data_IF_199086805380
#
_entry.id   IF_199086805380
#
_cell.length_a   1.000
_cell.length_b   1.000
_cell.length_c   1.000
_cell.angle_alpha   90.00
_cell.angle_beta   90.00
_cell.angle_gamma   90.00
#
_symmetry.space_group_name_H-M   'P 1'
#
loop_
_entity.id
_entity.type
_entity.pdbx_description
1 polymer ?
#
# COMPACT_ATOMS: atom_id res chain seq x y z
N UNK A 1 -3.23 12.73 -10.36
CA UNK A 1 -3.47 12.48 -8.76
C UNK A 1 -2.60 11.39 -8.26
N UNK A 2 -1.26 11.65 -8.33
CA UNK A 2 -0.33 11.48 -7.43
C UNK A 2 -0.83 11.92 -5.99
N UNK A 3 -1.10 11.09 -4.74
CA UNK A 3 -1.71 11.35 -3.79
C UNK A 3 -0.64 12.51 -2.95
N UNK A 4 -0.84 13.28 -2.87
CA UNK A 4 -0.23 14.59 -2.34
C UNK A 4 -0.06 13.88 -0.70
N UNK A 5 1.37 13.26 -0.69
CA UNK A 5 1.31 13.29 1.11
C UNK A 5 1.37 14.01 1.97
N UNK A 6 0.35 14.74 2.59
CA UNK A 6 0.87 15.32 4.30
C UNK A 6 1.33 14.75 4.83
N UNK A 7 2.66 14.99 5.54
CA UNK A 7 2.41 13.70 6.98
C UNK A 7 1.32 14.42 8.52
N UNK A 8 0.31 13.59 7.72
CA UNK A 8 -0.13 13.26 9.44
C UNK A 8 -0.03 13.11 10.28
N UNK A 9 -0.31 12.66 11.72
CA UNK A 9 0.30 11.98 12.64
C UNK A 9 -0.37 10.45 12.36
N UNK A 10 -0.48 9.71 11.74
CA UNK A 10 -0.97 8.60 11.61
C UNK A 10 -0.36 7.38 12.05
N UNK A 11 1.13 7.88 12.28
CA UNK A 11 1.97 6.51 12.36
C UNK A 11 2.52 7.40 14.42
N UNK A 12 1.82 7.78 14.51
CA UNK A 12 2.06 8.62 16.12
C UNK A 12 1.17 8.14 17.34
N UNK A 13 1.87 7.82 18.40
CA UNK A 13 0.84 7.24 19.77
C UNK A 13 -0.24 8.35 20.27
N UNK A 14 -0.41 9.62 19.03
CA UNK A 14 -1.24 10.71 19.96
C UNK A 14 -2.56 10.46 19.91
N UNK A 15 -3.03 9.49 19.26
CA UNK A 15 -4.58 9.51 19.10
C UNK A 15 -5.05 7.33 19.04
N UNK A 16 -3.84 6.93 19.90
CA UNK A 16 -3.87 5.35 20.02
C UNK A 16 -5.31 5.25 21.20
N UNK A 17 -5.49 5.57 21.99
CA UNK A 17 -6.36 5.87 23.25
C UNK A 17 -7.64 7.06 22.95
N UNK A 18 -7.57 7.67 22.34
CA UNK A 18 -8.71 8.87 21.71
C UNK A 18 -9.89 7.82 20.80
N UNK A 19 -11.06 8.11 21.82
CA UNK A 19 -12.28 7.66 20.58
C UNK A 19 -11.96 7.66 19.46
N UNK A 20 -12.26 7.47 18.25
CA UNK A 20 -12.11 7.52 16.90
C UNK A 20 -13.05 8.70 16.54
N UNK A 21 -14.10 9.13 16.92
CA UNK A 21 -15.06 10.56 16.73
C UNK A 21 -14.15 11.62 17.55
N UNK A 22 -13.35 11.50 18.33
CA UNK A 22 -12.79 12.68 18.90
C UNK A 22 -11.82 12.73 18.03
N UNK A 23 -10.85 12.39 16.68
CA UNK A 23 -9.92 12.91 16.76
C UNK A 23 -10.34 13.96 15.22
N UNK A 24 -9.30 14.73 15.53
CA UNK A 24 -9.73 15.86 14.43
C UNK A 24 -9.86 15.38 13.03
N UNK A 25 -10.78 15.96 12.12
CA UNK A 25 -10.70 15.63 10.22
C UNK A 25 -9.36 16.22 9.81
N UNK A 26 -8.67 16.59 10.21
CA UNK A 26 -7.39 17.17 9.90
C UNK A 26 -6.14 16.35 10.27
N UNK A 27 -6.38 15.39 10.98
CA UNK A 27 -5.35 14.71 11.58
C UNK A 27 -4.15 13.95 10.79
N UNK A 28 -5.69 12.68 9.89
CA UNK A 28 -5.44 12.59 8.49
C UNK A 28 -6.36 12.60 7.37
N UNK A 29 -6.26 12.68 6.23
CA UNK A 29 -7.65 12.99 5.27
C UNK A 29 -8.44 11.39 5.32
N UNK A 30 -9.52 11.98 5.21
CA UNK A 30 -10.45 10.70 5.58
C UNK A 30 -10.74 9.88 4.48
N UNK A 31 -10.57 8.42 4.10
CA UNK A 31 -10.89 7.99 2.76
C UNK A 31 -12.67 7.48 3.38
N UNK A 32 -13.15 8.04 2.08
CA UNK A 32 -14.60 8.14 1.58
C UNK A 32 -14.85 7.33 0.51
N UNK A 33 -16.30 6.48 0.55
CA UNK A 33 -16.79 5.81 -0.81
C UNK A 33 -18.11 6.79 -1.01
N UNK A 34 -18.06 7.55 -2.25
CA UNK A 34 -19.07 8.36 -3.14
C UNK A 34 -19.74 7.85 -3.91
N UNK A 35 -20.60 7.95 -4.28
CA UNK A 35 -21.01 8.00 -6.30
C UNK A 35 -21.30 8.91 -7.07
N UNK A 36 -19.44 9.31 -7.75
CA UNK A 36 -18.94 9.83 -8.30
C UNK A 36 -18.02 9.05 -9.25
N UNK A 37 -17.59 9.80 -10.52
CA UNK A 37 -17.58 9.28 -12.04
C UNK A 37 -16.02 8.79 -11.54
N UNK A 38 -15.54 9.75 -11.07
CA UNK A 38 -13.63 9.88 -10.97
C UNK A 38 -13.20 10.03 -9.58
N UNK A 39 -12.14 9.53 -9.05
CA UNK A 39 -12.14 9.83 -7.53
C UNK A 39 -11.03 11.40 -7.77
N UNK A 40 -11.11 11.93 -6.17
CA UNK A 40 -10.86 12.77 -6.02
C UNK A 40 -10.47 13.34 -4.85
N UNK A 41 -9.35 14.38 -4.33
CA UNK A 41 -9.10 14.23 -3.02
C UNK A 41 -9.10 15.87 -2.49
N UNK A 42 -9.10 16.17 -1.45
CA UNK A 42 -9.56 17.76 -1.29
C UNK A 42 -8.62 17.41 0.27
N UNK A 43 -8.28 18.88 1.23
CA UNK A 43 -7.92 19.14 2.29
C UNK A 43 -8.35 18.06 3.58
N UNK A 44 -9.47 17.75 3.53
CA UNK A 44 -10.25 16.98 4.39
C UNK A 44 -10.78 15.12 4.14
N UNK A 45 -10.72 15.46 2.88
CA UNK A 45 -10.90 13.39 2.32
C UNK A 45 -10.42 13.48 1.29
N UNK A 46 -10.14 11.64 0.85
CA UNK A 46 -9.86 11.16 -0.09
C UNK A 46 -10.91 10.27 -0.45
N UNK A 47 -11.16 10.72 -1.88
CA UNK A 47 -12.78 9.80 -2.12
C UNK A 47 -12.41 8.60 -3.44
N UNK A 48 -12.93 7.83 -2.73
CA UNK A 48 -13.28 6.41 -4.01
C UNK A 48 -14.50 6.13 -4.74
N UNK A 49 -14.69 6.07 -6.15
CA UNK A 49 -16.33 5.77 -6.47
C UNK A 49 -16.61 4.55 -5.67
N UNK A 50 -17.61 4.55 -5.30
CA UNK A 50 -18.69 3.04 -5.33
C UNK A 50 -19.26 2.43 -6.17
N UNK A 51 -18.51 2.53 -7.28
CA UNK A 51 -18.58 1.87 -8.66
C UNK A 51 -17.34 0.54 -8.56
N UNK A 52 -17.87 -0.66 -9.13
CA UNK A 52 -16.58 -1.70 -9.15
C UNK A 52 -15.04 -0.97 -9.47
N UNK A 53 -14.11 -1.19 -8.09
CA UNK A 53 -12.72 -1.36 -8.33
C UNK A 53 -12.10 -2.26 -8.04
N UNK A 54 -10.89 -2.06 -8.83
CA UNK A 54 -9.82 -3.61 -8.09
C UNK A 54 -8.78 -3.01 -7.92
N UNK A 55 -8.04 -3.91 -7.20
CA UNK A 55 -6.48 -3.99 -6.52
C UNK A 55 -5.82 -4.35 -7.22
N UNK A 56 -4.72 -3.55 -8.02
CA UNK A 56 -3.71 -4.13 -8.44
C UNK A 56 -2.24 -4.28 -6.79
N UNK A 57 -1.80 -5.03 -7.21
CA UNK A 57 -0.88 -5.46 -5.91
C UNK A 57 0.28 -5.77 -6.56
N UNK A 58 1.54 -5.14 -6.53
CA UNK A 58 2.92 -5.78 -7.14
C UNK A 58 3.76 -5.96 -6.14
N UNK A 59 4.78 -6.82 -6.60
CA UNK A 59 6.09 -6.75 -5.32
C UNK A 59 7.49 -7.61 -6.03
N UNK A 60 8.31 -7.57 -5.60
CA UNK A 60 9.57 -7.98 -5.76
C UNK A 60 10.87 -8.35 -4.72
N UNK A 61 11.26 -8.84 -5.23
CA UNK A 61 12.39 -9.74 -3.98
C UNK A 61 13.48 -8.64 -3.55
N UNK A 62 13.66 -7.97 -2.19
CA UNK A 62 14.52 -7.35 -1.86
C UNK A 62 16.18 -7.98 -1.52
N UNK A 63 17.08 -7.24 -1.49
CA UNK A 63 18.05 -7.81 -1.05
C UNK A 63 18.36 -8.57 0.11
N UNK A 64 18.30 -10.01 0.25
CA UNK A 64 18.60 -10.94 1.16
C UNK A 64 19.51 -10.50 2.34
N UNK A 65 20.80 -10.17 1.39
CA UNK A 65 22.37 -10.03 1.98
C UNK A 65 22.70 -8.70 2.64
N UNK A 66 21.57 -7.98 2.56
CA UNK A 66 21.93 -6.22 3.30
C UNK A 66 21.28 -6.81 4.88
N UNK A 67 19.68 -7.68 4.63
CA UNK A 67 19.20 -8.01 5.59
C UNK A 67 19.52 -8.97 6.94
N UNK A 68 20.39 -9.64 6.67
CA UNK A 68 21.38 -10.76 7.03
C UNK A 68 22.15 -9.75 8.17
N UNK A 69 22.71 -8.33 7.94
CA UNK A 69 23.37 -7.18 8.64
C UNK A 69 22.96 -6.59 9.75
N UNK A 70 21.71 -7.03 9.68
CA UNK A 70 20.74 -6.27 11.33
C UNK A 70 21.16 -6.95 12.08
N UNK A 71 21.09 -5.54 13.37
CA UNK A 71 20.60 -4.07 13.14
C UNK A 71 21.85 -3.21 12.47
N UNK A 72 22.50 -3.31 11.53
CA UNK A 72 23.23 -3.26 11.20
C UNK A 72 22.99 -1.54 10.34
N UNK A 73 23.91 -0.96 10.03
CA UNK A 73 23.54 0.78 8.99
C UNK A 73 22.85 -0.07 7.80
N UNK A 74 23.71 -0.97 7.24
CA UNK A 74 24.00 -1.62 5.86
C UNK A 74 22.02 -2.72 5.59
N UNK A 75 21.93 -3.03 6.85
CA UNK A 75 20.37 -3.81 6.54
C UNK A 75 19.81 -2.50 6.61
N UNK A 76 19.60 -1.32 7.12
CA UNK A 76 18.53 0.35 6.93
C UNK A 76 18.87 0.71 5.40
N UNK A 77 19.70 0.10 4.57
CA UNK A 77 19.98 0.63 3.56
C UNK A 77 19.02 0.08 2.21
N UNK A 78 18.59 -1.43 2.67
CA UNK A 78 17.84 -1.68 2.16
C UNK A 78 16.44 -0.69 1.93
N UNK A 79 15.89 -0.55 2.87
CA UNK A 79 14.87 0.62 2.92
C UNK A 79 14.68 1.46 2.03
N UNK A 80 15.88 2.46 1.96
CA UNK A 80 15.98 3.56 1.21
C UNK A 80 16.23 2.65 -0.44
N UNK A 81 16.75 1.75 -0.68
CA UNK A 81 16.82 0.90 -2.24
C UNK A 81 15.37 0.60 -2.70
N UNK A 82 14.86 -0.32 -1.40
CA UNK A 82 13.45 -0.56 -2.21
C UNK A 82 11.95 0.72 -2.45
N UNK A 83 12.56 1.80 -1.42
CA UNK A 83 11.56 2.72 -1.88
C UNK A 83 11.72 3.17 -3.53
N UNK A 84 13.08 3.58 -3.78
CA UNK A 84 13.46 3.71 -5.16
C UNK A 84 12.77 2.61 -6.18
N UNK A 85 13.02 2.01 -5.90
CA UNK A 85 12.38 0.58 -6.87
C UNK A 85 10.69 0.82 -7.38
N UNK A 86 10.19 0.80 -5.68
CA UNK A 86 8.82 0.70 -5.56
C UNK A 86 8.10 2.11 -6.43
N UNK A 87 9.34 3.22 -5.90
CA UNK A 87 8.00 4.26 -6.49
C UNK A 87 8.64 3.97 -8.14
N UNK A 88 9.30 3.90 -8.70
CA UNK A 88 9.39 3.54 -10.03
C UNK A 88 8.02 2.88 -10.80
N UNK A 89 8.42 1.65 -10.30
CA UNK A 89 7.22 0.73 -10.34
C UNK A 89 5.69 1.36 -9.89
N UNK A 90 5.38 2.24 -8.82
CA UNK A 90 3.93 3.05 -8.88
C UNK A 90 3.57 3.76 -9.88
N UNK A 91 4.81 4.55 -10.05
CA UNK A 91 4.46 5.87 -11.14
C UNK A 91 4.33 5.01 -12.67
N UNK A 92 5.26 4.02 -12.86
CA UNK A 92 5.20 3.55 -13.83
C UNK A 92 3.78 2.66 -14.36
N UNK A 93 3.29 2.12 -13.38
CA UNK A 93 1.76 1.81 -13.53
C UNK A 93 0.58 2.48 -13.35
N UNK A 94 1.00 3.73 -12.61
CA UNK A 94 -0.05 4.92 -12.54
C UNK A 94 -0.25 5.39 -13.97
N UNK A 95 0.96 5.99 -14.68
CA UNK A 95 0.53 6.57 -15.69
C UNK A 95 0.10 5.13 -17.24
N UNK A 96 0.72 4.09 -16.96
CA UNK A 96 0.29 2.86 -18.32
C UNK A 96 -1.36 3.27 -18.01
N UNK A 97 -1.92 2.79 -16.89
CA UNK A 97 -3.52 2.81 -16.66
C UNK A 97 -4.27 4.47 -16.80
N UNK A 98 -3.29 5.15 -16.54
CA UNK A 98 -3.98 6.76 -16.83
C UNK A 98 -4.11 6.90 -18.79
N UNK A 99 -3.10 6.50 -19.10
CA UNK A 99 -2.79 6.48 -20.65
C UNK A 99 -4.25 5.60 -21.44
N UNK A 100 -4.35 4.13 -20.67
CA UNK A 100 -5.72 3.48 -21.04
C UNK A 100 -7.14 4.02 -21.11
N UNK A 101 -6.98 5.15 -20.10
CA UNK A 101 -8.40 5.72 -19.93
C UNK A 101 -8.90 5.44 -18.48
N UNK A 102 -8.15 4.50 -17.78
CA UNK A 102 -8.69 4.33 -16.37
C UNK A 102 -8.45 5.48 -15.57
N UNK A 103 -8.72 5.01 -13.88
CA UNK A 103 -8.80 5.59 -13.29
C UNK A 103 -7.39 4.81 -12.34
N UNK A 104 -6.50 5.46 -11.71
CA UNK A 104 -5.49 4.38 -10.70
C UNK A 104 -5.58 5.94 -9.58
N UNK A 105 -5.75 4.96 -8.46
CA UNK A 105 -5.22 5.94 -7.35
C UNK A 105 -4.42 4.96 -6.09
N UNK A 106 -3.45 5.45 -4.98
CA UNK A 106 -3.05 4.47 -4.22
C UNK A 106 -1.89 5.83 -3.91
N UNK A 107 -1.16 5.38 -2.85
CA UNK A 107 0.29 6.17 -1.72
C UNK A 107 1.29 5.20 -2.22
N UNK A 108 2.53 5.83 -2.13
CA UNK A 108 3.77 5.47 -2.07
C UNK A 108 4.62 5.90 -0.44
N UNK A 109 4.36 5.05 0.45
CA UNK A 109 5.27 5.56 1.46
C UNK A 109 4.69 4.81 2.60
N UNK A 110 5.35 4.17 3.81
CA UNK A 110 4.91 4.10 4.84
C UNK A 110 3.74 4.62 5.56
N UNK A 111 2.57 4.31 5.86
CA UNK A 111 1.19 4.40 6.56
C UNK A 111 0.49 5.55 5.37
N UNK A 112 0.85 5.91 4.05
CA UNK A 112 0.31 6.32 3.47
C UNK A 112 -0.74 5.76 2.16
N UNK A 113 -0.64 4.28 2.40
CA UNK A 113 -1.41 3.87 1.45
C UNK A 113 -3.32 3.37 2.27
N UNK A 114 -3.96 3.03 1.65
CA UNK A 114 -5.62 3.24 1.45
C UNK A 114 -5.48 1.78 2.07
N UNK A 115 -4.16 0.85 2.43
CA UNK A 115 -4.52 -0.21 2.85
C UNK A 115 -3.48 -0.93 3.88
N UNK A 116 -3.81 -1.48 4.63
CA UNK A 116 -2.77 -2.46 5.14
C UNK A 116 -2.44 -3.33 4.14
N UNK A 117 -0.99 -3.30 3.78
CA UNK A 117 -0.33 -4.34 2.62
C UNK A 117 -0.02 -5.87 2.98
N UNK A 118 0.04 -6.00 3.90
CA UNK A 118 -0.37 -7.13 4.06
C UNK A 118 -1.48 -8.08 4.26
N UNK A 119 -2.83 -7.28 4.72
CA UNK A 119 -3.78 -7.84 4.50
C UNK A 119 -3.98 -8.25 2.94
N UNK A 120 -3.56 -7.11 2.25
CA UNK A 120 -3.77 -7.34 0.42
C UNK A 120 -2.79 -8.11 -0.54
N UNK A 121 -1.77 -8.39 0.64
CA UNK A 121 -0.69 -9.36 0.04
C UNK A 121 -1.25 -10.51 0.17
N UNK A 122 -2.21 -11.28 1.61
CA UNK A 122 -3.09 -12.42 1.92
C UNK A 122 -3.85 -12.96 0.95
N UNK A 123 -4.68 -11.68 0.69
CA UNK A 123 -5.92 -11.66 -0.59
C UNK A 123 -5.87 -11.79 -1.64
N UNK A 124 -4.61 -11.31 -2.74
CA UNK A 124 -4.34 -11.26 -3.81
C UNK A 124 -3.32 -12.52 -4.07
N UNK A 125 -3.40 -13.52 -3.00
CA UNK A 125 -2.08 -14.58 -3.50
C UNK A 125 -0.91 -14.53 -3.09
N UNK A 126 -0.69 -12.96 -2.73
CA UNK A 126 1.13 -13.05 -3.10
C UNK A 126 1.92 -13.87 -1.83
N UNK A 127 1.44 -13.93 -0.62
CA UNK A 127 1.89 -14.20 0.49
C UNK A 127 1.10 -14.71 1.43
N UNK A 128 1.34 -15.48 2.69
CA UNK A 128 0.51 -15.76 3.97
C UNK A 128 1.23 -14.64 4.97
N UNK A 129 0.41 -15.00 6.00
CA UNK A 129 0.20 -14.22 7.10
C UNK A 129 1.28 -15.15 7.98
N UNK A 130 2.66 -14.51 8.62
CA UNK A 130 3.24 -14.84 9.25
C UNK A 130 3.29 -14.35 10.64
N UNK A 131 3.90 -15.26 11.82
CA UNK A 131 3.94 -15.11 13.58
C UNK A 131 4.51 -13.66 13.87
N UNK A 132 4.83 -12.67 12.68
CA UNK A 132 5.59 -11.33 13.04
C UNK A 132 4.83 -10.20 12.90
N UNK A 133 3.56 -10.86 12.70
CA UNK A 133 2.03 -10.12 12.47
C UNK A 133 1.74 -8.75 11.53
N UNK A 134 2.98 -8.28 11.64
CA UNK A 134 3.42 -7.18 11.02
C UNK A 134 3.85 -6.91 8.88
N UNK A 135 4.48 -8.16 9.05
CA UNK A 135 5.02 -8.76 7.78
C UNK A 135 4.45 -9.91 7.34
N UNK A 136 4.21 -9.99 6.01
CA UNK A 136 3.82 -11.42 4.98
C UNK A 136 4.94 -11.77 4.82
N UNK A 137 4.92 -13.62 4.74
CA UNK A 137 5.67 -14.14 4.18
C UNK A 137 4.99 -14.62 2.24
N UNK A 138 6.19 -14.37 1.58
CA UNK A 138 6.17 -15.27 0.21
C UNK A 138 6.78 -15.90 0.30
N UNK A 139 5.82 -16.88 -0.66
CA UNK A 139 6.86 -18.55 -1.25
C UNK A 139 8.30 -18.35 -1.92
N UNK A 140 7.90 -17.37 -2.59
CA UNK A 140 8.79 -16.91 -3.57
C UNK A 140 10.35 -16.27 -3.31
N UNK A 141 10.13 -15.71 -1.96
CA UNK A 141 11.06 -14.28 -1.55
C UNK A 141 10.96 -14.46 -0.13
N UNK A 142 10.33 -15.33 0.47
CA UNK A 142 10.17 -15.02 2.06
C UNK A 142 9.83 -14.53 2.56
N UNK A 143 10.03 -13.93 3.70
CA UNK A 143 9.77 -12.47 4.38
C UNK A 143 10.00 -11.03 4.03
N UNK A 144 10.70 -11.30 2.74
CA UNK A 144 11.57 -9.84 2.51
C UNK A 144 11.26 -9.42 0.98
N UNK A 145 10.15 -9.12 1.04
CA UNK A 145 9.60 -8.51 -0.79
C UNK A 145 9.16 -6.98 -0.78
N UNK A 146 9.63 -6.20 -1.48
CA UNK A 146 8.88 -4.99 -2.11
C UNK A 146 7.63 -5.17 -2.48
N UNK A 147 6.45 -4.70 -1.71
CA UNK A 147 5.12 -4.31 -1.85
C UNK A 147 4.72 -3.18 -2.02
N UNK A 148 3.86 -3.34 -3.24
CA UNK A 148 2.71 -1.53 -3.43
C UNK A 148 1.18 -2.24 -3.54
N UNK A 149 0.61 -1.56 -3.35
CA UNK A 149 -1.34 -2.00 -3.96
C UNK A 149 -1.70 -0.05 -4.82
N UNK A 150 -2.28 -0.22 -5.69
CA UNK A 150 -3.40 0.53 -6.19
C UNK A 150 -4.43 0.15 -6.42
N UNK A 151 -5.58 1.17 -6.78
CA UNK A 151 -7.05 0.81 -6.72
C UNK A 151 -6.94 1.42 -8.22
N UNK A 152 -7.32 0.62 -9.19
CA UNK A 152 -8.17 1.45 -10.49
C UNK A 152 -9.53 0.71 -10.69
N UNK A 153 -10.29 1.05 -11.37
CA UNK A 153 -11.60 1.21 -12.15
C UNK A 153 -11.56 0.12 -13.35
N UNK A 154 -10.23 -0.24 -13.68
CA UNK A 154 -10.11 -1.07 -14.66
C UNK A 154 -10.23 -2.50 -14.50
N UNK A 155 -11.39 -2.86 -14.96
CA UNK A 155 -11.30 -4.96 -14.80
C UNK A 155 -10.33 -5.74 -14.85
N UNK A 156 -9.68 -5.93 -13.82
CA UNK A 156 -9.22 -7.04 -13.74
C UNK A 156 -9.32 -8.36 -13.61
N UNK A 157 -8.76 -9.52 -13.63
CA UNK A 157 -8.88 -10.88 -13.35
C UNK A 157 -8.65 -10.86 -12.02
N UNK A 158 -9.26 -11.73 -11.23
CA UNK A 158 -8.65 -11.96 -9.87
C UNK A 158 -8.06 -13.04 -9.97
N UNK A 159 -6.65 -13.00 -8.85
CA UNK A 159 -5.98 -13.83 -8.25
C UNK A 159 -6.86 -14.20 -7.04
N UNK A 160 -6.33 -15.89 -6.38
CA UNK A 160 -6.81 -16.08 -5.41
C UNK A 160 -5.61 -16.22 -4.09
N UNK A 161 -6.38 -15.79 -2.92
CA UNK A 161 -4.82 -16.87 -2.06
C UNK A 161 -4.55 -17.96 -1.74
N UNK A 162 -3.42 -17.97 -1.54
CA UNK A 162 -2.81 -18.73 -1.28
C UNK A 162 -2.70 -20.02 -0.24
N UNK A 163 -2.56 -21.19 0.38
CA UNK A 163 -2.40 -22.04 1.07
C UNK A 163 -0.93 -22.56 0.85
N UNK A 164 0.18 -22.36 1.39
CA UNK A 164 1.60 -23.12 1.29
C UNK A 164 2.06 -23.44 2.30
N UNK A 165 1.24 -22.84 3.74
CA UNK A 165 1.56 -23.82 5.00
C UNK A 165 2.43 -22.96 5.78
N UNK A 166 2.50 -21.51 5.88
CA UNK A 166 3.30 -20.58 6.24
C UNK A 166 2.93 -20.27 7.81
#
# INVERSE_FOLDING_TARGET
LVAKNSKGSSTGDTWIDTDPANVPATAAPNIMYEDVDAPYYTKEKWVIPTKDQWVLYLGGPEPRETDRTYPSRISKSNLVANSGTRNIAFYSTYRFFRALGYNMVGGTGHGSDCFQTPGLAVLTGKAENARMSNWVISPAWGPRSTDLAQITDMPLAETHPIDAGL
#
